data_IF_813868009915
#
_entry.id   IF_813868009915
#
_cell.length_a   1.000
_cell.length_b   1.000
_cell.length_c   1.000
_cell.angle_alpha   90.00
_cell.angle_beta   90.00
_cell.angle_gamma   90.00
#
_symmetry.space_group_name_H-M   'P 1'
#
loop_
_entity.id
_entity.type
_entity.pdbx_description
1 polymer ?
#
# COMPACT_ATOMS: atom_id res chain seq x y z
N UNK A 1 -39.45 -25.74 7.72
CA UNK A 1 -38.47 -25.17 6.85
C UNK A 1 -38.32 -23.67 6.91
N UNK A 2 -37.42 -23.12 7.62
CA UNK A 2 -37.17 -21.67 7.81
C UNK A 2 -36.63 -21.40 6.08
N UNK A 3 -37.20 -20.33 5.45
CA UNK A 3 -36.36 -19.76 4.11
C UNK A 3 -35.30 -19.63 5.03
N UNK A 4 -33.85 -19.18 5.15
CA UNK A 4 -32.79 -18.84 4.87
C UNK A 4 -32.82 -17.21 4.40
N UNK A 5 -32.99 -16.66 5.74
CA UNK A 5 -32.45 -14.93 5.07
C UNK A 5 -31.61 -15.42 4.61
N UNK A 6 -30.91 -13.90 3.41
CA UNK A 6 -30.19 -14.24 2.78
C UNK A 6 -29.04 -13.40 3.74
N UNK A 7 -27.85 -13.93 4.66
CA UNK A 7 -27.87 -13.49 5.78
C UNK A 7 -26.40 -12.39 5.25
N UNK A 8 -27.28 -11.23 5.66
CA UNK A 8 -26.07 -10.15 5.99
C UNK A 8 -24.88 -10.94 6.47
N UNK A 9 -23.58 -10.69 5.96
CA UNK A 9 -22.57 -10.36 6.73
C UNK A 9 -22.16 -9.54 7.98
N UNK A 10 -21.70 -9.93 9.05
CA UNK A 10 -21.78 -9.39 10.14
C UNK A 10 -20.47 -7.98 9.99
N UNK A 11 -19.99 -8.29 8.63
CA UNK A 11 -19.64 -7.26 8.04
C UNK A 11 -19.89 -5.65 7.96
N UNK A 12 -19.76 -4.24 8.24
CA UNK A 12 -20.13 -3.61 7.61
C UNK A 12 -19.40 -2.67 6.44
N UNK A 13 -19.91 -2.64 5.58
CA UNK A 13 -19.67 -1.51 4.44
C UNK A 13 -18.67 0.07 4.91
N UNK A 14 -19.58 0.79 5.79
CA UNK A 14 -19.10 1.81 6.74
C UNK A 14 -17.46 1.67 7.42
N UNK A 15 -17.37 0.65 7.84
CA UNK A 15 -16.33 0.23 8.68
C UNK A 15 -15.58 0.22 7.54
N UNK A 16 -15.07 -0.78 6.74
CA UNK A 16 -14.46 -0.86 5.18
C UNK A 16 -13.82 0.24 4.60
N UNK A 17 -15.21 1.23 4.50
CA UNK A 17 -14.89 2.75 4.24
C UNK A 17 -13.97 3.41 4.71
N UNK A 18 -14.51 3.65 6.42
CA UNK A 18 -13.37 4.72 6.95
C UNK A 18 -12.03 3.79 7.20
N UNK A 19 -12.26 2.98 7.38
CA UNK A 19 -10.75 1.69 7.62
C UNK A 19 -10.02 2.02 6.16
N UNK A 20 -10.53 2.15 4.87
CA UNK A 20 -9.90 2.50 3.78
C UNK A 20 -9.45 4.26 3.60
N UNK A 21 -9.95 4.77 4.45
CA UNK A 21 -10.09 6.33 4.44
C UNK A 21 -8.26 6.42 5.41
N UNK A 22 -8.47 5.81 6.48
CA UNK A 22 -7.24 6.00 7.24
C UNK A 22 -6.73 5.56 6.98
N UNK A 23 -6.61 3.70 6.33
CA UNK A 23 -5.16 2.55 6.41
C UNK A 23 -5.47 2.54 5.39
N UNK A 24 -6.19 2.72 4.25
CA UNK A 24 -5.66 3.01 2.63
C UNK A 24 -4.27 2.97 2.05
N UNK A 25 -3.35 3.85 2.54
CA UNK A 25 -2.32 3.38 2.02
C UNK A 25 -1.05 2.55 2.75
N UNK A 26 -1.98 2.08 3.61
CA UNK A 26 -1.24 0.75 3.96
C UNK A 26 -1.89 -0.61 3.71
N UNK A 27 -3.13 -0.84 3.25
CA UNK A 27 -4.32 -1.47 2.63
C UNK A 27 -4.88 -2.25 4.02
N UNK A 28 -5.60 -1.84 4.83
CA UNK A 28 -5.85 -2.24 6.12
C UNK A 28 -7.76 -2.63 5.54
N UNK A 29 -7.87 -2.23 4.60
CA UNK A 29 -9.57 -2.20 3.65
C UNK A 29 -9.47 -3.75 3.02
N UNK A 30 -8.62 -3.85 3.44
CA UNK A 30 -8.24 -5.51 2.39
C UNK A 30 -8.24 -6.82 3.75
N UNK A 31 -7.91 -6.60 4.37
CA UNK A 31 -7.80 -7.36 5.93
C UNK A 31 -8.83 -7.66 5.96
N UNK A 32 -9.74 -6.31 6.42
CA UNK A 32 -11.12 -6.16 7.03
C UNK A 32 -12.39 -6.84 6.28
N UNK A 33 -12.05 -6.99 4.78
CA UNK A 33 -12.52 -7.67 4.00
C UNK A 33 -12.51 -9.03 3.59
N UNK A 34 -11.13 -9.73 4.39
CA UNK A 34 -11.03 -10.78 3.97
C UNK A 34 -10.30 -11.31 2.75
N UNK A 35 -10.10 -10.61 1.92
CA UNK A 35 -9.22 -10.80 0.53
C UNK A 35 -7.73 -10.42 0.96
N UNK A 36 -7.16 -11.08 1.43
CA UNK A 36 -6.37 -11.75 2.02
C UNK A 36 -4.70 -11.09 0.91
N UNK A 37 -5.19 -11.97 -0.70
CA UNK A 37 -4.59 -11.67 -1.61
C UNK A 37 -3.71 -10.35 -1.80
N UNK A 38 -4.75 -9.67 -2.17
CA UNK A 38 -4.36 -8.12 -2.47
C UNK A 38 -4.07 -7.19 -1.06
N UNK A 39 -5.03 -7.81 0.18
CA UNK A 39 -4.33 -6.97 1.37
C UNK A 39 -2.60 -6.96 1.47
N UNK A 40 -1.78 -8.57 1.13
CA UNK A 40 -0.66 -8.51 1.70
C UNK A 40 0.20 -8.41 -0.01
N UNK A 41 -0.27 -7.87 -0.59
CA UNK A 41 0.00 -7.63 -1.73
C UNK A 41 0.81 -5.85 -1.58
N UNK A 42 -0.45 -5.33 -1.40
CA UNK A 42 -0.77 -3.87 -1.01
C UNK A 42 0.29 -3.12 0.03
N UNK A 43 0.49 -4.53 1.14
CA UNK A 43 0.95 -3.97 2.51
C UNK A 43 2.89 -4.44 2.35
N UNK A 44 3.27 -5.72 1.58
CA UNK A 44 4.16 -6.16 1.03
C UNK A 44 5.32 -4.92 0.00
N UNK A 45 3.99 -4.27 -0.54
CA UNK A 45 4.39 -3.43 -1.45
C UNK A 45 5.12 -1.82 -1.05
N UNK A 46 4.27 -1.79 0.37
CA UNK A 46 4.72 -0.57 0.87
C UNK A 46 5.74 -0.81 1.91
N UNK A 47 5.55 -1.83 2.36
CA UNK A 47 7.11 -2.20 3.41
C UNK A 47 8.45 -2.28 2.58
N UNK A 48 8.76 -2.56 1.16
CA UNK A 48 9.38 -2.64 -0.02
C UNK A 48 9.83 -1.16 -0.37
N UNK A 49 8.69 -0.33 -0.35
CA UNK A 49 8.93 1.00 -0.49
C UNK A 49 9.54 1.88 0.01
N UNK A 50 9.50 0.85 1.68
CA UNK A 50 10.03 1.94 2.99
C UNK A 50 11.76 1.45 3.03
N UNK A 51 11.43 0.43 3.10
CA UNK A 51 12.95 -0.41 2.41
C UNK A 51 13.77 0.60 1.73
N UNK A 52 13.50 0.71 0.38
CA UNK A 52 14.16 1.68 -0.81
C UNK A 52 14.40 2.83 -0.85
N UNK A 53 13.11 3.49 0.23
CA UNK A 53 13.36 5.11 1.06
C UNK A 53 15.09 4.66 2.17
N UNK A 54 14.83 3.97 2.64
CA UNK A 54 15.77 3.62 4.03
C UNK A 54 17.29 3.37 3.07
N UNK A 55 17.38 2.57 1.97
CA UNK A 55 18.76 2.49 1.48
C UNK A 55 19.00 3.44 0.61
N UNK A 56 17.83 4.19 -0.19
CA UNK A 56 18.50 5.78 -0.99
C UNK A 56 18.78 6.75 0.49
N UNK A 57 18.19 6.60 1.50
CA UNK A 57 18.62 8.01 2.65
C UNK A 57 20.83 7.31 3.06
N UNK A 58 20.49 5.90 3.08
CA UNK A 58 21.96 5.64 3.83
C UNK A 58 23.02 5.93 2.49
N UNK A 59 22.15 5.57 1.17
CA UNK A 59 23.59 5.54 0.57
C UNK A 59 23.86 7.63 -0.04
N UNK A 60 22.46 8.22 -0.14
CA UNK A 60 22.35 9.74 0.31
C UNK A 60 23.61 10.37 1.42
N UNK A 61 23.45 9.77 2.43
CA UNK A 61 24.31 10.69 3.45
C UNK A 61 25.69 9.82 3.81
N UNK A 62 25.93 8.71 3.24
CA UNK A 62 27.21 8.46 3.44
C UNK A 62 28.32 9.05 2.67
N UNK A 63 27.59 9.48 1.10
CA UNK A 63 28.56 10.50 0.36
C UNK A 63 28.70 11.52 1.07
N UNK A 64 27.90 12.40 1.56
CA UNK A 64 28.02 13.03 2.65
C UNK A 64 29.19 13.25 3.84
N UNK A 65 29.24 12.08 4.37
CA UNK A 65 29.53 11.99 5.69
C UNK A 65 31.34 11.43 5.34
N UNK A 66 31.91 11.04 3.77
CA UNK A 66 33.56 10.54 3.55
C UNK A 66 33.81 11.92 4.05
N UNK A 67 34.69 11.86 4.99
CA UNK A 67 36.13 12.04 4.86
C UNK A 67 36.94 11.97 4.05
N UNK A 68 36.98 12.64 3.28
CA UNK A 68 38.84 13.00 2.63
C UNK A 68 39.61 12.08 2.43
N UNK A 69 38.61 11.11 1.76
CA UNK A 69 39.84 9.97 0.94
C UNK A 69 39.59 8.84 -0.17
N UNK A 70 40.10 9.57 -1.21
CA UNK A 70 39.65 9.00 -2.54
C UNK A 70 38.15 9.35 -2.88
N UNK A 71 38.31 10.48 -4.35
CA UNK A 71 37.52 10.58 -5.00
C UNK A 71 37.64 9.24 -5.96
N UNK A 72 36.64 8.59 -5.59
CA UNK A 72 36.80 6.81 -6.41
C UNK A 72 35.60 7.50 -7.53
N UNK A 73 36.05 7.41 -8.57
CA UNK A 73 34.89 7.51 -9.71
C UNK A 73 33.39 6.27 -9.31
N UNK A 74 33.51 5.67 -8.62
CA UNK A 74 32.46 4.49 -8.30
C UNK A 74 31.11 5.32 -7.53
N UNK A 75 31.43 6.34 -6.52
CA UNK A 75 31.17 6.86 -5.22
C UNK A 75 29.80 7.66 -5.67
N UNK A 76 29.88 8.39 -7.19
CA UNK A 76 28.98 9.67 -7.33
C UNK A 76 28.05 8.65 -8.11
N UNK A 77 27.56 7.31 -8.73
CA UNK A 77 27.22 6.42 -8.89
C UNK A 77 26.20 5.90 -7.99
N UNK A 78 26.34 5.78 -7.16
CA UNK A 78 26.05 5.49 -5.70
C UNK A 78 24.84 6.38 -4.64
N UNK A 79 25.48 7.67 -5.17
CA UNK A 79 25.06 9.23 -4.85
C UNK A 79 23.68 8.87 -5.72
N UNK A 80 23.61 9.05 -6.72
CA UNK A 80 22.97 9.06 -7.91
C UNK A 80 21.39 7.56 -7.98
N UNK A 81 22.07 6.70 -7.16
CA UNK A 81 21.32 6.08 -7.32
C UNK A 81 20.38 5.87 -6.32
N UNK A 82 21.00 6.05 -4.98
CA UNK A 82 20.64 6.78 -3.97
C UNK A 82 19.25 7.70 -4.01
N UNK A 83 19.57 8.88 -4.82
CA UNK A 83 18.56 10.07 -5.33
C UNK A 83 17.54 9.36 -6.12
N UNK A 84 17.76 8.41 -7.27
CA UNK A 84 17.15 7.48 -8.16
C UNK A 84 16.18 6.80 -7.27
N UNK A 85 16.20 5.96 -6.27
CA UNK A 85 15.80 5.11 -5.46
C UNK A 85 14.58 6.30 -4.55
N UNK A 86 14.98 7.16 -4.27
CA UNK A 86 14.46 8.61 -3.48
C UNK A 86 13.12 9.38 -3.79
N UNK A 87 13.42 9.69 -5.52
CA UNK A 87 12.92 10.31 -5.86
C UNK A 87 11.66 9.24 -7.11
N UNK A 88 12.22 8.12 -7.02
CA UNK A 88 11.39 7.11 -7.69
C UNK A 88 10.74 6.39 -7.10
N UNK A 89 10.75 6.14 -5.65
CA UNK A 89 9.79 5.74 -4.39
C UNK A 89 8.82 6.66 -4.14
N UNK A 90 9.60 7.93 -4.14
CA UNK A 90 8.33 9.03 -3.73
C UNK A 90 7.33 9.61 -4.25
N UNK A 91 8.01 9.83 -5.85
CA UNK A 91 7.15 10.75 -6.86
C UNK A 91 6.08 9.43 -7.69
N UNK A 92 6.56 8.07 -7.28
CA UNK A 92 5.88 7.14 -8.64
C UNK A 92 4.94 5.99 -7.81
N UNK A 93 6.09 4.90 -6.46
CA UNK A 93 5.59 3.98 -5.71
C UNK A 93 4.38 4.80 -4.97
N UNK A 94 4.70 5.40 -4.14
CA UNK A 94 3.89 5.94 -3.10
C UNK A 94 2.51 6.61 -3.41
N UNK A 95 2.85 7.19 -4.74
CA UNK A 95 2.01 7.65 -5.30
C UNK A 95 1.31 6.96 -6.04
N UNK A 96 0.98 5.85 -6.64
CA UNK A 96 0.69 4.60 -7.33
C UNK A 96 0.21 3.71 -6.18
N UNK A 97 0.27 3.68 -5.00
CA UNK A 97 -0.21 2.93 -3.90
C UNK A 97 -0.86 3.41 -3.16
N UNK A 98 -1.26 4.92 -3.70
CA UNK A 98 -2.35 5.76 -3.20
C UNK A 98 -3.22 5.74 -3.83
N UNK A 99 -3.23 5.96 -4.87
CA UNK A 99 -3.91 5.83 -6.58
C UNK A 99 -4.77 4.72 -6.17
N UNK A 100 -4.17 3.53 -5.96
CA UNK A 100 -4.57 2.00 -5.92
C UNK A 100 -5.52 1.65 -4.82
N UNK A 101 -4.98 2.75 -3.47
CA UNK A 101 -6.00 2.43 -2.25
C UNK A 101 -7.27 3.18 -2.56
N UNK A 102 -7.17 4.56 -3.15
CA UNK A 102 -8.43 5.37 -3.47
C UNK A 102 -9.18 5.01 -4.41
N UNK A 103 -8.39 4.45 -5.46
CA UNK A 103 -9.48 3.65 -6.06
C UNK A 103 -10.05 2.24 -5.74
N UNK A 104 -9.69 1.55 -4.66
CA UNK A 104 -10.13 0.77 -4.14
C UNK A 104 -11.91 1.21 -2.95
N UNK A 105 -10.87 2.37 -2.06
CA UNK A 105 -11.95 3.27 -1.49
C UNK A 105 -13.40 3.47 -2.12
N UNK A 106 -13.31 3.83 -3.64
CA UNK A 106 -14.53 4.52 -4.22
C UNK A 106 -15.24 2.71 -4.42
N UNK A 107 -14.49 1.74 -4.78
CA UNK A 107 -15.55 0.32 -5.17
C UNK A 107 -15.93 -0.06 -4.08
N UNK A 108 -15.45 -0.10 -2.85
CA UNK A 108 -16.41 -0.23 -1.69
C UNK A 108 -17.48 0.71 -1.29
N UNK A 109 -17.25 1.99 -1.33
CA UNK A 109 -18.56 3.04 -1.64
C UNK A 109 -19.82 2.61 -2.20
N UNK A 110 -19.25 2.31 -3.77
CA UNK A 110 -20.13 2.08 -4.80
C UNK A 110 -20.76 0.22 -4.58
N UNK A 111 -19.66 -0.22 -3.82
CA UNK A 111 -20.55 -1.88 -3.32
C UNK A 111 -20.18 -2.55 -5.09
N UNK A 112 -18.85 -2.14 -5.90
CA UNK A 112 -18.61 -2.12 -7.50
C UNK A 112 -17.73 -3.67 -7.27
N UNK A 113 -17.55 -4.50 -8.66
CA UNK A 113 -16.64 -5.29 -8.64
C UNK A 113 -16.48 -6.47 -7.81
N UNK A 114 -17.43 -6.65 -6.71
CA UNK A 114 -17.53 -7.54 -5.72
C UNK A 114 -17.18 -7.09 -4.68
N UNK A 115 -17.08 -5.83 -4.22
CA UNK A 115 -16.92 -5.36 -3.20
C UNK A 115 -18.40 -4.82 -2.30
N UNK A 116 -19.59 -5.01 -3.10
CA UNK A 116 -21.14 -5.33 -2.33
C UNK A 116 -20.97 -6.63 -1.56
N UNK A 117 -20.42 -7.70 -1.55
CA UNK A 117 -20.33 -8.81 -0.81
C UNK A 117 -19.24 -9.43 -0.58
N UNK A 118 -18.76 -10.04 0.53
CA UNK A 118 -18.05 -10.85 1.27
C UNK A 118 -17.42 -11.89 0.48
N UNK A 119 -16.40 -12.55 1.47
CA UNK A 119 -15.80 -13.85 0.98
C UNK A 119 -16.92 -15.60 0.28
N UNK A 120 -17.75 -14.73 1.68
CA UNK A 120 -18.73 -16.11 1.36
C UNK A 120 -19.84 -15.87 0.45
N UNK A 121 -19.66 -14.57 -0.05
CA UNK A 121 -20.63 -14.58 -0.81
C UNK A 121 -22.40 -13.94 -0.27
N UNK A 122 -22.37 -13.21 1.00
CA UNK A 122 -23.13 -12.56 1.49
C UNK A 122 -22.81 -11.28 1.78
N UNK A 123 -23.94 -10.54 1.47
CA UNK A 123 -23.96 -8.87 0.90
C UNK A 123 -23.49 -8.56 2.36
N UNK A 124 -22.85 -7.68 2.17
CA UNK A 124 -22.34 -6.74 3.51
C UNK A 124 -23.09 -5.79 3.68
N UNK A 125 -23.72 -5.59 4.99
CA UNK A 125 -24.30 -4.51 5.90
C UNK A 125 -24.14 -3.67 5.76
#
# INVERSE_FOLDING_TARGET
MYPGHPGFSEKSKTTAAVLAFFLGWAGGHNFYLRRNGKALAQLLLSILGWIFIVVGIILAVNYDTGSSYYYDEGNEALFAMGMIMLFGTAYVLFPAIGIWAFVEFILILTGSAGYATDDKGLVLR
#
